data_IF_754044507731
#
_entry.id   IF_754044507731
#
_cell.length_a   1.000
_cell.length_b   1.000
_cell.length_c   1.000
_cell.angle_alpha   90.00
_cell.angle_beta   90.00
_cell.angle_gamma   90.00
#
_symmetry.space_group_name_H-M   'P 1'
#
loop_
_entity.id
_entity.type
_entity.pdbx_description
1 polymer ?
#
# COMPACT_ATOMS: atom_id res chain seq x y z
N UNK A 1 0.03 -47.75 33.86
CA UNK A 1 -0.71 -46.75 34.98
C UNK A 1 -1.40 -46.40 33.65
N UNK A 2 -2.81 -46.53 34.51
CA UNK A 2 -4.00 -45.97 33.74
C UNK A 2 -4.30 -44.34 34.07
N UNK A 3 -5.42 -44.00 33.29
CA UNK A 3 -5.36 -42.59 33.47
C UNK A 3 -6.07 -42.04 34.96
N UNK A 4 -6.86 -43.10 34.99
CA UNK A 4 -7.46 -42.99 36.50
C UNK A 4 -6.43 -42.86 37.56
N UNK A 5 -5.56 -43.74 37.56
CA UNK A 5 -4.56 -43.74 38.77
C UNK A 5 -3.57 -42.58 38.32
N UNK A 6 -3.04 -41.97 37.28
CA UNK A 6 -2.73 -40.58 37.24
C UNK A 6 -3.25 -39.33 37.93
N UNK A 7 -4.51 -39.09 37.79
CA UNK A 7 -5.26 -38.43 37.70
C UNK A 7 -5.57 -38.11 39.61
N UNK A 8 -5.78 -39.60 40.15
CA UNK A 8 -5.88 -39.72 41.83
C UNK A 8 -4.21 -39.18 42.37
N UNK A 9 -3.36 -39.46 41.61
CA UNK A 9 -1.78 -39.22 42.51
C UNK A 9 -1.77 -37.89 42.24
N UNK A 10 -1.89 -36.76 41.00
CA UNK A 10 -2.20 -35.40 41.03
C UNK A 10 -3.11 -34.52 41.76
N UNK A 11 -4.36 -34.90 42.01
CA UNK A 11 -4.94 -34.22 42.79
C UNK A 11 -4.30 -33.73 44.40
N UNK A 12 -3.98 -34.39 44.95
CA UNK A 12 -3.47 -33.75 46.26
C UNK A 12 -2.05 -32.89 46.10
N UNK A 13 -1.52 -32.73 44.73
CA UNK A 13 -0.18 -31.67 44.58
C UNK A 13 -0.99 -30.44 43.76
N UNK A 14 -2.36 -30.87 43.05
CA UNK A 14 -3.01 -29.24 42.53
C UNK A 14 -3.69 -28.36 44.12
N UNK A 15 -4.20 -29.43 44.95
CA UNK A 15 -4.63 -28.84 46.35
C UNK A 15 -3.56 -28.25 46.84
N UNK A 16 -2.33 -28.47 47.21
CA UNK A 16 -1.16 -28.27 47.78
C UNK A 16 -0.94 -27.12 47.41
N UNK A 17 -0.32 -27.41 46.48
CA UNK A 17 -0.25 -25.62 44.77
C UNK A 17 -0.87 -24.65 45.21
N UNK A 18 -2.14 -24.71 45.46
CA UNK A 18 -3.21 -23.63 45.68
C UNK A 18 -3.21 -23.36 43.65
N UNK A 19 -2.84 -24.55 43.12
CA UNK A 19 -2.94 -24.48 41.46
C UNK A 19 -4.30 -24.23 40.87
N UNK A 20 -5.19 -22.98 41.17
CA UNK A 20 -6.17 -22.24 40.24
C UNK A 20 -5.84 -23.06 38.99
N UNK A 21 -6.92 -23.77 38.25
CA UNK A 21 -6.67 -23.59 36.82
C UNK A 21 -6.55 -22.12 36.64
N UNK A 22 -5.54 -22.08 35.97
CA UNK A 22 -5.31 -20.84 34.89
C UNK A 22 -6.83 -20.62 34.24
N UNK A 23 -7.57 -20.26 34.66
CA UNK A 23 -8.86 -19.57 33.55
C UNK A 23 -8.00 -18.46 32.86
N UNK A 24 -7.57 -19.64 31.74
CA UNK A 24 -7.53 -18.06 30.62
C UNK A 24 -8.14 -17.82 30.27
N UNK A 25 -8.54 -16.48 30.80
CA UNK A 25 -9.70 -15.46 30.61
C UNK A 25 -9.87 -15.58 28.63
N UNK A 26 -10.32 -16.41 27.82
CA UNK A 26 -10.44 -16.31 26.28
C UNK A 26 -11.59 -15.58 26.22
N UNK A 27 -11.64 -14.31 26.77
CA UNK A 27 -12.45 -13.08 26.31
C UNK A 27 -11.56 -12.78 24.85
N UNK A 28 -12.08 -14.08 23.93
CA UNK A 28 -11.96 -13.66 22.20
C UNK A 28 -12.83 -12.47 21.97
N UNK A 29 -11.45 -11.73 22.06
CA UNK A 29 -11.73 -10.16 21.44
C UNK A 29 -12.21 -10.74 20.11
N UNK A 30 -13.47 -10.79 19.76
CA UNK A 30 -14.07 -10.79 18.15
C UNK A 30 -13.54 -9.49 17.54
N UNK A 31 -12.70 -10.06 16.53
CA UNK A 31 -11.90 -9.14 15.86
C UNK A 31 -12.72 -8.34 15.06
N UNK A 32 -12.32 -7.29 14.24
CA UNK A 32 -13.41 -6.50 13.32
C UNK A 32 -13.68 -7.64 12.31
N UNK A 33 -15.36 -7.48 12.12
CA UNK A 33 -15.66 -8.48 11.12
C UNK A 33 -15.25 -8.73 9.70
N UNK A 34 -15.49 -9.08 9.26
CA UNK A 34 -14.42 -9.46 7.57
C UNK A 34 -14.90 -8.16 6.73
N UNK A 35 -15.78 -8.06 6.84
CA UNK A 35 -16.67 -6.70 6.31
C UNK A 35 -15.53 -5.11 5.94
N UNK A 36 -15.47 -5.28 7.69
CA UNK A 36 -14.79 -3.89 8.06
C UNK A 36 -13.41 -3.58 7.65
N UNK A 37 -12.86 -5.22 8.11
CA UNK A 37 -11.17 -5.30 7.32
C UNK A 37 -11.58 -5.21 5.95
N UNK A 38 -12.57 -5.38 4.86
CA UNK A 38 -12.59 -4.89 3.79
C UNK A 38 -12.65 -3.72 3.29
N UNK A 39 -13.40 -3.29 3.88
CA UNK A 39 -13.83 -1.56 3.78
C UNK A 39 -12.31 -0.67 4.18
N UNK A 40 -11.59 -0.99 5.02
CA UNK A 40 -10.56 -0.53 5.31
C UNK A 40 -9.66 -0.64 4.28
N UNK A 41 -9.60 -2.23 3.97
CA UNK A 41 -8.48 -2.20 2.80
C UNK A 41 -8.86 -1.58 1.49
N UNK A 42 -9.80 -1.21 1.11
CA UNK A 42 -10.23 -0.79 0.15
C UNK A 42 -10.07 0.55 -0.02
N UNK A 43 -10.33 1.27 1.41
CA UNK A 43 -9.92 2.40 1.84
C UNK A 43 -8.12 3.14 1.17
N UNK A 44 -7.33 2.00 1.90
CA UNK A 44 -6.26 2.24 2.16
C UNK A 44 -6.30 2.01 0.67
N UNK A 45 -6.32 1.56 -0.24
CA UNK A 45 -6.15 1.60 -2.09
C UNK A 45 -6.66 2.58 -2.11
N UNK A 46 -7.73 3.44 -2.33
CA UNK A 46 -8.36 4.78 -2.84
C UNK A 46 -7.28 5.94 -2.37
N UNK A 47 -6.71 5.80 -1.44
CA UNK A 47 -5.97 6.72 -0.79
C UNK A 47 -4.79 6.09 -1.14
N UNK A 48 -3.93 5.42 -2.07
CA UNK A 48 -3.08 5.10 -2.76
C UNK A 48 -2.89 5.53 -4.24
N UNK A 49 -4.86 5.04 -5.06
CA UNK A 49 -4.57 5.53 -6.20
C UNK A 49 -4.70 7.03 -5.65
N UNK A 50 -5.32 7.69 -5.24
CA UNK A 50 -5.41 9.20 -4.87
C UNK A 50 -4.34 9.82 -4.70
N UNK A 51 -3.32 9.26 -4.21
CA UNK A 51 -1.80 9.86 -3.74
C UNK A 51 -1.14 10.11 -5.09
N UNK A 52 -1.02 8.56 -5.72
CA UNK A 52 -0.52 8.47 -7.27
C UNK A 52 -0.72 9.40 -8.33
N UNK A 53 -2.20 9.07 -8.24
CA UNK A 53 -2.44 9.93 -9.47
C UNK A 53 -2.36 11.89 -9.16
N UNK A 54 -2.59 12.15 -7.92
CA UNK A 54 -2.25 13.70 -7.44
C UNK A 54 -1.41 13.85 -7.45
N UNK A 55 -0.10 13.11 -7.33
CA UNK A 55 1.47 13.57 -7.33
C UNK A 55 1.22 13.10 -8.99
N UNK A 56 1.39 12.64 -9.75
CA UNK A 56 1.23 12.46 -10.87
C UNK A 56 0.81 13.62 -11.58
N UNK A 57 -0.14 14.28 -11.54
CA UNK A 57 -0.97 15.64 -11.68
C UNK A 57 -0.08 16.77 -11.76
N UNK A 58 0.42 16.94 -10.41
CA UNK A 58 1.40 17.51 -9.77
C UNK A 58 2.73 17.46 -10.42
N UNK A 59 3.26 16.66 -11.06
CA UNK A 59 4.40 16.24 -11.53
C UNK A 59 4.32 17.08 -13.39
N UNK A 60 3.15 16.92 -13.63
CA UNK A 60 3.00 17.16 -15.29
C UNK A 60 2.63 18.92 -15.13
N UNK A 61 2.13 19.33 -14.06
CA UNK A 61 1.83 20.77 -14.19
C UNK A 61 2.71 21.62 -13.64
N UNK A 62 3.09 20.96 -12.36
CA UNK A 62 3.96 22.22 -11.51
C UNK A 62 5.40 21.64 -11.18
N UNK A 63 5.95 20.49 -11.78
CA UNK A 63 7.06 20.33 -11.38
C UNK A 63 7.95 20.84 -11.17
N UNK A 64 9.58 21.05 -10.83
CA UNK A 64 10.28 22.15 -11.53
C UNK A 64 11.53 21.78 -12.49
N UNK A 65 10.80 20.48 -13.04
CA UNK A 65 12.04 20.09 -13.96
C UNK A 65 11.23 18.43 -14.34
N UNK A 66 11.16 18.60 -16.00
CA UNK A 66 10.83 17.55 -16.39
C UNK A 66 11.28 16.07 -16.32
N UNK A 67 12.53 16.20 -15.60
CA UNK A 67 13.54 15.02 -15.55
C UNK A 67 13.35 14.87 -13.78
N UNK A 68 12.01 14.17 -13.21
CA UNK A 68 11.79 14.49 -12.11
C UNK A 68 11.32 13.00 -12.00
N UNK A 69 12.22 12.10 -11.18
CA UNK A 69 11.84 10.49 -10.51
C UNK A 69 10.95 10.50 -9.82
N UNK A 70 9.57 9.78 -9.15
CA UNK A 70 8.83 8.30 -9.91
C UNK A 70 7.85 9.54 -10.88
N UNK A 71 7.67 10.52 -11.35
CA UNK A 71 6.88 11.47 -12.46
C UNK A 71 6.80 11.04 -13.52
N UNK A 72 8.23 10.87 -14.04
CA UNK A 72 8.13 10.97 -15.04
C UNK A 72 7.95 9.37 -15.14
N UNK A 73 8.58 8.43 -14.71
CA UNK A 73 7.89 7.14 -14.97
C UNK A 73 6.83 6.82 -14.72
N UNK A 74 5.81 7.73 -13.97
CA UNK A 74 4.84 7.26 -13.94
C UNK A 74 3.96 7.60 -15.10
N UNK A 75 4.80 9.17 -15.87
CA UNK A 75 3.70 9.74 -17.02
C UNK A 75 4.11 8.55 -18.57
N UNK A 76 5.10 7.93 -18.24
CA UNK A 76 5.38 6.81 -19.32
C UNK A 76 4.58 5.75 -19.20
N UNK A 77 4.30 5.13 -18.39
CA UNK A 77 3.54 4.17 -17.92
C UNK A 77 1.57 4.29 -18.15
N UNK A 78 1.50 6.26 -18.29
CA UNK A 78 0.19 6.53 -18.43
C UNK A 78 -0.79 5.53 -19.70
N UNK A 79 -1.68 5.42 -19.92
CA UNK A 79 -2.73 5.33 -21.12
C UNK A 79 -2.60 6.34 -22.10
N UNK A 80 -2.38 5.89 -23.17
CA UNK A 80 -2.25 7.19 -24.51
C UNK A 80 -2.30 8.48 -24.35
N UNK A 81 -3.86 8.33 -24.38
CA UNK A 81 -4.53 9.67 -23.93
C UNK A 81 -3.92 10.49 -22.54
N UNK A 82 -3.57 10.12 -21.62
CA UNK A 82 -3.25 10.85 -20.50
C UNK A 82 -2.01 11.06 -20.41
N UNK A 83 -0.69 9.93 -21.00
CA UNK A 83 0.51 10.43 -21.44
C UNK A 83 1.01 11.37 -22.49
N UNK A 84 -0.10 11.39 -23.60
CA UNK A 84 -0.01 12.59 -24.46
C UNK A 84 -0.22 14.69 -23.94
N UNK A 85 -1.80 13.98 -22.97
CA UNK A 85 -1.88 14.90 -22.32
C UNK A 85 -0.84 15.71 -21.24
N UNK A 86 -0.40 15.02 -20.28
CA UNK A 86 1.00 15.03 -19.56
C UNK A 86 2.05 15.33 -20.43
N UNK A 87 2.67 14.67 -21.31
CA UNK A 87 3.60 15.69 -22.18
C UNK A 87 3.22 16.91 -22.51
N UNK A 88 1.92 17.15 -22.81
CA UNK A 88 1.76 18.52 -23.11
C UNK A 88 1.53 19.75 -22.71
N UNK A 89 1.34 19.16 -21.22
CA UNK A 89 1.72 20.23 -19.71
C UNK A 89 3.22 19.76 -19.64
N UNK A 90 3.99 19.72 -19.60
CA UNK A 90 5.48 19.45 -19.61
C UNK A 90 6.21 20.37 -20.92
N UNK A 91 5.52 20.08 -21.92
CA UNK A 91 6.27 21.09 -23.20
C UNK A 91 5.51 21.99 -22.87
N UNK A 92 4.73 22.73 -22.56
CA UNK A 92 4.17 23.83 -22.43
C UNK A 92 5.10 25.12 -21.62
N UNK A 93 5.41 23.91 -20.34
CA UNK A 93 6.96 24.80 -19.74
C UNK A 93 8.25 24.77 -20.35
N UNK A 94 8.41 23.37 -20.37
CA UNK A 94 9.85 23.38 -20.97
C UNK A 94 9.95 22.57 -22.10
N UNK A 95 9.58 23.17 -23.23
CA UNK A 95 9.40 23.28 -24.86
C UNK A 95 10.65 23.62 -25.49
N UNK A 96 11.49 24.37 -25.55
CA UNK A 96 12.84 25.03 -24.89
C UNK A 96 13.70 23.79 -25.13
N UNK A 97 13.32 22.85 -24.58
CA UNK A 97 14.73 21.90 -23.37
C UNK A 97 14.11 20.65 -24.28
N UNK A 98 15.51 19.68 -23.85
CA UNK A 98 14.90 18.18 -24.10
C UNK A 98 13.97 17.33 -23.52
N UNK A 99 13.03 16.83 -24.42
CA UNK A 99 12.15 16.31 -23.73
C UNK A 99 12.43 15.19 -22.77
N UNK A 100 11.03 14.83 -21.88
CA UNK A 100 12.08 13.67 -20.90
C UNK A 100 11.54 12.46 -21.41
N UNK A 101 12.10 11.22 -20.76
CA UNK A 101 11.61 9.46 -21.14
C UNK A 101 9.92 9.80 -21.20
N UNK A 102 9.22 9.17 -21.96
CA UNK A 102 8.30 9.00 -22.19
C UNK A 102 7.48 10.01 -22.85
N UNK A 103 7.98 11.02 -22.90
CA UNK A 103 7.87 12.25 -23.98
C UNK A 103 8.35 12.67 -24.98
N UNK A 104 9.87 11.86 -25.03
CA UNK A 104 10.88 11.71 -26.49
C UNK A 104 10.37 11.45 -27.28
N UNK A 105 10.30 12.27 -28.82
CA UNK A 105 10.48 11.71 -30.34
C UNK A 105 11.40 10.10 -30.47
N UNK A 106 11.59 9.50 -31.50
CA UNK A 106 12.41 8.80 -31.52
C UNK A 106 13.88 8.84 -31.33
N UNK A 107 14.19 10.28 -31.98
CA UNK A 107 15.26 11.11 -31.58
C UNK A 107 16.18 11.16 -30.13
N UNK A 108 15.37 10.63 -29.33
CA UNK A 108 15.44 10.73 -27.67
C UNK A 108 15.60 12.11 -26.85
N UNK A 109 15.25 13.30 -27.69
CA UNK A 109 15.46 15.07 -27.69
C UNK A 109 13.97 15.72 -27.91
N UNK A 110 13.89 15.16 -28.89
CA UNK A 110 12.56 15.85 -29.33
C UNK A 110 11.22 15.78 -28.70
N UNK A 111 10.33 16.60 -28.26
CA UNK A 111 8.72 15.90 -28.33
C UNK A 111 8.10 15.47 -29.28
N UNK A 112 7.81 14.30 -28.58
CA UNK A 112 6.60 13.84 -29.55
C UNK A 112 5.33 14.34 -29.86
#
# INVERSE_FOLDING_TARGET
>A
MTPEERSAALTPLAAALGVRPLELDTQGKKGPPLRARLARAFLVILLILGGVFGYWVWYVTSAGSQFTSPGMDLNNVMPAPLNRWGCDQLKKRFGDQSAPFGCAASDYTSWK
#
